data_IF_995229802182
#
_entry.id   IF_995229802182
#
_cell.length_a   1.000
_cell.length_b   1.000
_cell.length_c   1.000
_cell.angle_alpha   90.00
_cell.angle_beta   90.00
_cell.angle_gamma   90.00
#
_symmetry.space_group_name_H-M   'P 1'
#
loop_
_entity.id
_entity.type
_entity.pdbx_description
1 polymer ?
#
# COMPACT_ATOMS: atom_id res chain seq x y z
N UNK A 1 30.02 6.66 -19.09
CA UNK A 1 30.93 6.25 -17.69
C UNK A 1 31.29 5.09 -17.31
N UNK A 2 32.84 5.07 -16.95
CA UNK A 2 33.17 3.50 -16.25
C UNK A 2 33.33 3.41 -15.08
N UNK A 3 32.64 2.56 -14.35
CA UNK A 3 32.25 2.10 -13.13
C UNK A 3 33.17 1.12 -12.38
N UNK A 4 34.69 1.43 -11.57
CA UNK A 4 35.58 0.50 -10.36
C UNK A 4 34.29 0.30 -9.46
N UNK A 5 33.68 -0.94 -9.57
CA UNK A 5 33.08 -1.09 -8.28
C UNK A 5 33.35 -2.53 -7.60
N UNK A 6 33.90 -2.31 -6.59
CA UNK A 6 34.77 -2.59 -5.77
C UNK A 6 34.14 -3.96 -4.92
N UNK A 7 32.68 -3.06 -4.52
CA UNK A 7 31.94 -3.94 -3.43
C UNK A 7 31.35 -5.68 -3.83
N UNK A 8 31.55 -5.71 -5.27
CA UNK A 8 30.67 -7.11 -5.54
C UNK A 8 29.56 -6.84 -5.50
N UNK A 9 28.82 -6.08 -5.07
CA UNK A 9 27.14 -5.73 -5.35
C UNK A 9 26.80 -5.49 -6.92
N UNK A 10 25.56 -6.10 -7.16
CA UNK A 10 24.84 -5.66 -8.26
C UNK A 10 24.78 -3.72 -8.60
N UNK A 11 25.21 -3.34 -9.49
CA UNK A 11 25.38 -2.31 -9.62
C UNK A 11 24.42 -1.57 -10.80
N UNK A 12 24.16 -0.09 -10.99
CA UNK A 12 23.50 0.69 -12.33
C UNK A 12 24.17 1.95 -12.08
N UNK A 13 24.24 2.53 -12.99
CA UNK A 13 24.10 4.10 -13.23
C UNK A 13 23.11 4.75 -14.45
N UNK A 14 22.48 5.65 -14.22
CA UNK A 14 21.33 6.32 -14.89
C UNK A 14 21.81 7.75 -14.72
N UNK A 15 21.18 8.16 -16.06
CA UNK A 15 20.83 10.14 -15.24
C UNK A 15 19.36 9.95 -15.29
N UNK A 16 19.04 10.91 -14.39
CA UNK A 16 17.94 11.64 -14.54
C UNK A 16 17.37 13.50 -14.02
N UNK A 17 16.56 13.78 -14.40
CA UNK A 17 16.33 15.00 -14.44
C UNK A 17 15.75 15.33 -13.04
N UNK A 18 16.01 16.13 -12.30
CA UNK A 18 15.35 16.47 -10.56
C UNK A 18 14.72 17.77 -11.04
N UNK A 19 14.76 18.50 -10.29
CA UNK A 19 14.18 20.23 -9.61
C UNK A 19 15.14 20.97 -10.71
N UNK A 20 14.27 21.64 -11.63
CA UNK A 20 14.96 22.80 -12.17
C UNK A 20 15.23 22.15 -13.21
N UNK A 21 15.15 21.14 -13.88
CA UNK A 21 15.42 20.32 -14.95
C UNK A 21 17.17 20.18 -15.08
N UNK A 22 17.31 19.99 -13.82
CA UNK A 22 18.85 19.80 -13.66
C UNK A 22 19.48 18.15 -13.51
N UNK A 23 20.08 17.35 -14.65
CA UNK A 23 20.57 16.21 -14.80
C UNK A 23 21.49 15.41 -13.89
N UNK A 24 21.09 14.87 -13.16
CA UNK A 24 21.94 14.09 -12.28
C UNK A 24 22.31 12.56 -12.97
N UNK A 25 23.64 12.31 -12.19
CA UNK A 25 24.44 11.03 -12.44
C UNK A 25 24.06 10.23 -11.18
N UNK A 26 23.15 8.79 -11.40
CA UNK A 26 22.64 8.38 -10.31
C UNK A 26 22.99 7.11 -10.27
N UNK A 27 24.01 6.61 -9.27
CA UNK A 27 24.78 5.49 -9.10
C UNK A 27 23.81 4.62 -7.98
N UNK A 28 23.52 3.24 -8.28
CA UNK A 28 22.89 2.42 -7.31
C UNK A 28 23.43 1.53 -6.66
N UNK A 29 23.49 0.89 -5.72
CA UNK A 29 24.34 -0.50 -5.71
C UNK A 29 23.13 -1.25 -4.84
N UNK A 30 22.90 -2.25 -5.43
CA UNK A 30 21.75 -3.33 -4.54
C UNK A 30 22.75 -4.67 -3.81
N UNK A 31 22.73 -4.57 -2.16
CA UNK A 31 22.98 -5.90 -1.68
C UNK A 31 22.20 -6.67 -1.25
N UNK A 32 22.43 -7.94 -1.45
CA UNK A 32 21.36 -9.16 -0.31
C UNK A 32 21.84 -9.99 0.50
N UNK A 33 21.04 -9.70 1.70
CA UNK A 33 22.11 -10.54 2.57
C UNK A 33 20.60 -11.27 3.57
N UNK A 34 21.52 -12.48 4.23
CA UNK A 34 20.46 -13.35 4.32
C UNK A 34 20.55 -13.26 6.17
N UNK A 35 18.94 -13.27 6.13
CA UNK A 35 18.12 -12.77 7.83
C UNK A 35 18.95 -14.33 8.28
N UNK A 36 19.57 -13.88 9.21
CA UNK A 36 20.05 -15.32 10.33
C UNK A 36 19.09 -15.08 11.95
N UNK A 37 18.34 -16.22 12.32
CA UNK A 37 17.26 -15.99 13.50
C UNK A 37 18.01 -16.02 14.36
N UNK A 38 19.33 -15.70 14.74
CA UNK A 38 20.27 -15.29 15.86
C UNK A 38 20.62 -14.12 16.13
N UNK A 39 19.60 -12.95 15.77
CA UNK A 39 20.51 -11.84 15.68
C UNK A 39 21.91 -11.08 16.13
N UNK A 40 22.74 -11.71 14.59
CA UNK A 40 23.85 -11.73 14.28
C UNK A 40 23.64 -10.71 13.13
N UNK A 41 24.83 -9.89 13.19
CA UNK A 41 24.94 -9.58 12.16
C UNK A 41 25.01 -10.21 10.12
N UNK A 42 24.10 -10.05 9.51
CA UNK A 42 23.17 -10.30 8.23
C UNK A 42 24.54 -10.72 7.57
N UNK A 43 24.91 -12.17 7.28
CA UNK A 43 25.96 -12.31 6.12
C UNK A 43 25.24 -11.81 4.75
N UNK A 44 26.22 -11.37 3.83
CA UNK A 44 25.98 -10.98 2.15
C UNK A 44 25.36 -12.68 1.83
N UNK A 45 24.72 -12.58 1.04
CA UNK A 45 23.97 -14.03 -0.03
C UNK A 45 24.78 -14.15 -0.81
N UNK A 46 24.92 -15.35 -0.77
CA UNK A 46 25.52 -15.78 -2.14
C UNK A 46 25.22 -15.44 -3.23
N UNK A 47 23.86 -15.37 -3.98
CA UNK A 47 22.83 -15.16 -4.48
C UNK A 47 22.85 -13.33 -4.39
N UNK A 48 22.63 -12.68 -4.98
CA UNK A 48 22.10 -11.14 -5.43
C UNK A 48 21.65 -11.01 -6.43
N UNK A 49 20.26 -10.25 -5.57
CA UNK A 49 19.41 -9.54 -6.05
C UNK A 49 19.95 -8.73 -7.63
N UNK A 50 19.47 -8.67 -8.35
CA UNK A 50 19.53 -7.69 -9.49
C UNK A 50 18.73 -6.48 -9.44
N UNK A 51 19.53 -5.39 -9.85
CA UNK A 51 18.96 -4.11 -9.96
C UNK A 51 17.37 -4.21 -10.56
N UNK A 52 16.44 -3.40 -9.99
CA UNK A 52 14.74 -3.37 -10.04
C UNK A 52 14.71 -2.34 -11.07
N UNK A 53 14.47 -2.29 -12.02
CA UNK A 53 14.22 -0.94 -13.07
C UNK A 53 12.61 -0.31 -12.97
N UNK A 54 11.40 -0.96 -12.55
CA UNK A 54 10.36 -0.51 -12.40
C UNK A 54 9.86 -1.23 -11.00
N UNK A 55 9.05 -0.35 -11.01
CA UNK A 55 7.92 -0.92 -9.80
C UNK A 55 7.61 -2.38 -10.10
N UNK A 56 7.12 -3.33 -9.63
CA UNK A 56 6.63 -4.32 -9.48
C UNK A 56 4.89 -4.46 -8.54
N UNK A 57 4.23 -4.93 -9.78
CA UNK A 57 2.72 -4.51 -8.53
C UNK A 57 2.41 -5.87 -8.57
N UNK A 58 1.85 -5.96 -7.63
CA UNK A 58 0.35 -7.29 -7.69
C UNK A 58 -0.95 -7.03 -8.06
N UNK A 59 -1.71 -7.58 -9.09
CA UNK A 59 -2.98 -7.75 -9.34
C UNK A 59 -3.06 -7.02 -10.53
N UNK A 60 -3.73 -6.50 -11.31
CA UNK A 60 -3.41 -5.63 -12.52
C UNK A 60 -3.66 -4.09 -12.58
N UNK A 61 -2.51 -4.04 -12.18
CA UNK A 61 -2.27 -2.34 -12.12
C UNK A 61 -2.85 -1.71 -13.43
N UNK A 62 -2.97 -2.03 -14.65
CA UNK A 62 -3.18 -1.31 -16.15
C UNK A 62 -4.50 -1.47 -16.32
N UNK A 63 -5.67 -2.25 -15.40
CA UNK A 63 -6.85 -2.65 -15.63
C UNK A 63 -7.66 -1.85 -14.25
N UNK A 64 -6.80 -2.36 -13.34
CA UNK A 64 -7.72 -1.76 -11.92
C UNK A 64 -6.29 -1.67 -11.04
N UNK A 65 -5.99 -0.30 -11.28
CA UNK A 65 -4.72 0.23 -10.45
C UNK A 65 -4.95 0.12 -9.28
N UNK A 66 -6.12 0.87 -8.52
CA UNK A 66 -6.68 1.22 -7.67
C UNK A 66 -6.78 -0.46 -6.50
N UNK A 67 -6.83 -0.69 -7.04
CA UNK A 67 -6.93 -2.74 -6.37
C UNK A 67 -5.87 -3.06 -6.52
N UNK A 68 -4.69 -2.69 -7.27
CA UNK A 68 -3.32 -3.37 -7.34
C UNK A 68 -2.42 -2.71 -5.74
N UNK A 69 -1.60 -4.24 -5.68
CA UNK A 69 -0.63 -3.53 -4.43
C UNK A 69 0.83 -3.45 -5.16
N UNK A 70 1.87 -2.60 -4.76
CA UNK A 70 3.01 -2.35 -4.97
C UNK A 70 3.75 -3.71 -4.12
N UNK A 71 4.60 -4.71 -4.83
CA UNK A 71 5.08 -5.34 -3.92
C UNK A 71 6.54 -5.08 -4.03
N UNK A 72 6.86 -4.51 -5.05
CA UNK A 72 8.79 -3.99 -5.08
C UNK A 72 8.62 -2.61 -5.77
N UNK A 73 9.26 -1.95 -5.23
CA UNK A 73 9.39 -0.70 -5.40
C UNK A 73 10.78 -0.61 -6.35
N UNK A 74 10.74 0.27 -7.63
CA UNK A 74 12.03 0.64 -8.66
C UNK A 74 13.43 0.86 -7.53
N UNK A 75 14.51 0.47 -8.16
CA UNK A 75 15.54 1.14 -7.41
C UNK A 75 15.92 2.89 -8.03
N UNK A 76 15.34 3.04 -9.18
CA UNK A 76 15.79 4.17 -10.06
C UNK A 76 15.31 5.29 -9.08
N UNK A 77 15.37 5.77 -7.56
CA UNK A 77 14.73 6.78 -6.82
C UNK A 77 16.36 7.81 -7.54
N UNK A 78 15.42 9.00 -7.42
CA UNK A 78 16.80 10.03 -7.89
C UNK A 78 17.44 10.42 -6.92
N UNK A 79 16.72 10.34 -5.45
CA UNK A 79 17.05 10.93 -3.70
C UNK A 79 16.64 10.06 -3.02
N UNK A 80 17.36 9.82 -1.83
CA UNK A 80 16.66 9.40 -0.85
C UNK A 80 17.10 10.08 0.45
N UNK A 81 16.21 10.80 1.37
CA UNK A 81 16.25 12.20 2.09
C UNK A 81 16.55 11.22 3.12
N UNK A 82 15.85 9.74 3.50
CA UNK A 82 15.93 9.06 4.29
C UNK A 82 16.02 7.50 4.47
N UNK A 83 16.17 6.65 4.90
CA UNK A 83 16.12 5.14 4.57
C UNK A 83 14.77 4.71 4.96
N UNK A 84 13.95 4.13 3.90
CA UNK A 84 12.78 3.04 4.30
C UNK A 84 13.20 2.10 4.71
N UNK A 85 12.04 1.24 5.46
CA UNK A 85 12.53 -0.02 5.79
C UNK A 85 10.83 -0.71 5.38
N UNK A 86 11.24 -1.73 4.65
CA UNK A 86 10.04 -2.50 4.33
C UNK A 86 10.18 -3.97 4.71
N UNK A 87 8.68 -4.61 5.36
CA UNK A 87 8.83 -6.15 5.27
C UNK A 87 7.99 -7.13 4.74
N UNK A 88 7.70 -7.64 3.68
CA UNK A 88 6.86 -8.14 3.44
C UNK A 88 6.49 -9.96 3.01
N UNK A 89 5.89 -10.47 3.17
CA UNK A 89 5.83 -11.66 3.30
C UNK A 89 4.55 -11.90 4.72
N UNK A 90 4.58 -13.07 5.28
CA UNK A 90 3.40 -13.92 5.99
C UNK A 90 4.05 -13.74 7.41
N UNK A 91 3.23 -12.97 8.00
CA UNK A 91 3.26 -13.25 9.58
C UNK A 91 3.07 -14.31 10.33
N UNK A 92 3.77 -15.15 11.15
CA UNK A 92 3.05 -16.46 11.73
C UNK A 92 3.05 -16.15 13.28
N UNK A 93 2.31 -16.84 14.07
CA UNK A 93 1.78 -16.81 15.57
C UNK A 93 2.75 -17.42 15.52
N UNK A 94 3.06 -17.14 17.36
CA UNK A 94 4.33 -17.98 17.79
C UNK A 94 4.22 -19.51 18.00
N UNK A 95 5.14 -20.18 17.39
CA UNK A 95 4.83 -21.61 17.29
C UNK A 95 3.95 -22.27 16.10
N UNK A 96 3.33 -20.89 15.26
CA UNK A 96 2.46 -21.63 14.62
C UNK A 96 1.07 -22.48 14.52
N UNK A 97 0.59 -21.61 16.12
CA UNK A 97 -0.37 -21.98 16.88
C UNK A 97 -1.59 -21.02 16.18
N UNK A 98 -2.68 -21.80 15.88
CA UNK A 98 -3.58 -20.99 15.20
C UNK A 98 -3.99 -19.84 16.54
N UNK A 99 -4.55 -18.75 15.70
CA UNK A 99 -5.31 -17.89 17.69
C UNK A 99 -5.90 -16.53 16.22
N UNK A 100 -7.01 -16.17 16.94
CA UNK A 100 -7.91 -14.91 16.93
C UNK A 100 -7.01 -13.72 16.55
N UNK A 101 -6.26 -13.75 17.21
CA UNK A 101 -4.79 -12.39 16.91
C UNK A 101 -4.27 -12.21 17.60
N UNK A 102 -2.57 -11.52 16.98
CA UNK A 102 -1.78 -11.11 18.58
C UNK A 102 -0.86 -10.20 17.53
N UNK A 103 -0.36 -9.64 18.22
CA UNK A 103 1.07 -8.65 17.87
C UNK A 103 2.02 -8.61 16.95
N UNK A 104 2.81 -8.20 16.34
CA UNK A 104 3.78 -8.24 15.10
C UNK A 104 4.05 -6.61 15.34
N UNK A 105 5.65 -6.66 15.07
CA UNK A 105 6.83 -5.72 15.33
C UNK A 105 7.45 -5.77 14.55
N UNK A 106 8.03 -5.09 13.87
CA UNK A 106 9.65 -4.62 13.84
C UNK A 106 10.35 -3.39 14.54
N UNK A 107 11.67 -3.43 14.57
CA UNK A 107 12.52 -2.59 15.47
C UNK A 107 13.86 -2.11 14.40
N UNK A 108 14.10 -1.01 14.41
CA UNK A 108 15.41 -0.56 13.37
C UNK A 108 15.82 0.75 14.45
N UNK A 109 16.94 0.29 14.92
CA UNK A 109 17.41 1.21 16.09
C UNK A 109 16.17 1.95 17.04
N UNK A 110 16.39 2.70 16.93
CA UNK A 110 15.12 3.86 18.21
C UNK A 110 13.74 3.46 17.72
N UNK A 111 13.78 3.17 16.32
CA UNK A 111 12.24 3.32 15.42
C UNK A 111 11.46 2.23 15.84
N UNK A 112 10.45 1.96 16.58
CA UNK A 112 9.45 0.83 16.25
C UNK A 112 7.98 0.97 15.65
N UNK A 113 7.66 -0.08 15.14
CA UNK A 113 6.59 0.24 14.40
C UNK A 113 6.30 -1.44 14.94
N UNK A 114 4.26 -1.37 15.53
CA UNK A 114 3.66 -2.60 16.23
C UNK A 114 2.58 -2.58 14.92
N UNK A 115 2.14 -3.77 14.74
CA UNK A 115 0.20 -4.04 14.43
C UNK A 115 0.15 -5.16 15.15
N UNK A 116 -1.57 -4.56 14.99
CA UNK A 116 -2.60 -5.48 15.71
C UNK A 116 -2.88 -7.05 14.56
N UNK A 117 -2.76 -7.94 14.76
CA UNK A 117 -3.10 -8.92 13.40
C UNK A 117 -3.93 -9.87 14.25
N UNK A 118 -5.04 -10.09 12.99
CA UNK A 118 -6.35 -10.77 13.22
C UNK A 118 -6.18 -11.72 12.31
N UNK A 119 -6.58 -12.87 12.56
CA UNK A 119 -7.27 -14.11 11.43
C UNK A 119 -9.02 -13.11 11.21
N UNK A 120 -9.26 -13.94 9.75
CA UNK A 120 -10.51 -13.53 8.97
C UNK A 120 -11.72 -13.00 9.84
N UNK A 121 -12.26 -12.25 9.54
CA UNK A 121 -13.16 -11.09 10.29
C UNK A 121 -14.00 -10.75 9.37
N UNK A 122 -15.06 -9.92 10.16
CA UNK A 122 -16.52 -9.43 8.87
C UNK A 122 -16.92 -8.53 9.74
N UNK A 123 -17.46 -7.54 9.11
CA UNK A 123 -18.62 -6.80 9.51
C UNK A 123 -19.86 -7.36 9.08
N UNK A 124 -20.66 -8.01 10.33
CA UNK A 124 -22.12 -7.62 10.16
C UNK A 124 -23.17 -6.61 10.26
N UNK A 125 -24.01 -6.51 9.24
CA UNK A 125 -24.80 -5.78 9.14
C UNK A 125 -26.44 -6.00 10.20
N UNK A 126 -26.20 -5.30 11.05
CA UNK A 126 -27.57 -5.53 12.21
C UNK A 126 -28.52 -4.15 12.22
N UNK A 127 -29.56 -4.56 11.58
CA UNK A 127 -30.66 -3.48 10.71
C UNK A 127 -29.55 -1.86 10.07
N UNK A 128 -29.64 -1.13 10.87
CA UNK A 128 -28.52 -0.07 10.57
C UNK A 128 -26.88 0.10 11.02
N UNK A 129 -27.42 -0.99 12.34
CA UNK A 129 -25.68 -0.98 12.82
C UNK A 129 -24.67 -1.97 12.06
N UNK A 130 -23.15 -1.56 12.08
CA UNK A 130 -22.61 -2.59 12.14
C UNK A 130 -21.85 -3.13 13.18
N UNK A 131 -21.69 -4.64 13.23
CA UNK A 131 -21.04 -5.47 13.86
C UNK A 131 -20.15 -5.74 13.46
N UNK A 132 -18.77 -5.52 14.03
CA UNK A 132 -17.53 -6.69 13.96
C UNK A 132 -17.62 -7.79 14.36
N UNK A 133 -17.38 -9.02 13.57
CA UNK A 133 -17.41 -10.22 13.94
C UNK A 133 -16.02 -10.72 14.80
N UNK A 134 -16.33 -11.74 15.57
CA UNK A 134 -15.05 -11.92 16.27
C UNK A 134 -14.02 -12.64 15.07
N UNK A 135 -12.62 -12.40 15.31
CA UNK A 135 -11.50 -13.01 14.22
C UNK A 135 -11.49 -14.69 14.27
N UNK A 136 -11.57 -14.94 13.15
CA UNK A 136 -11.37 -16.37 13.22
C UNK A 136 -9.90 -16.59 13.41
N UNK A 137 -9.53 -18.06 14.29
CA UNK A 137 -8.11 -18.63 14.51
C UNK A 137 -7.03 -19.15 13.19
N UNK A 138 -6.37 -18.86 12.94
CA UNK A 138 -5.77 -18.56 12.23
C UNK A 138 -3.93 -18.60 12.81
N UNK A 139 -3.24 -18.90 12.24
CA UNK A 139 -1.56 -19.07 12.06
C UNK A 139 -0.91 -18.10 11.65
N UNK A 140 -1.29 -17.69 10.60
CA UNK A 140 -0.56 -16.50 9.53
C UNK A 140 -1.57 -15.55 8.95
N UNK A 141 -0.48 -14.31 8.71
CA UNK A 141 -1.46 -13.57 8.35
C UNK A 141 -0.37 -12.51 7.11
N UNK A 142 -0.92 -12.35 6.11
CA UNK A 142 0.00 -11.93 4.64
C UNK A 142 0.03 -10.55 5.29
N UNK A 143 1.37 -9.56 4.93
CA UNK A 143 1.64 -8.61 5.32
C UNK A 143 1.28 -7.33 4.32
N UNK A 144 0.31 -7.58 3.52
CA UNK A 144 -0.36 -6.61 2.46
C UNK A 144 -1.31 -6.14 2.61
N UNK A 145 -1.26 -5.20 1.88
CA UNK A 145 -2.23 -3.64 2.24
C UNK A 145 -3.98 -4.12 1.59
N UNK A 146 -3.95 -4.63 1.32
CA UNK A 146 -5.18 -5.54 0.72
C UNK A 146 -5.77 -6.38 2.16
N UNK A 147 -5.38 -6.53 2.92
CA UNK A 147 -5.39 -7.07 4.70
C UNK A 147 -5.80 -5.55 5.28
N UNK A 148 -5.21 -4.60 4.97
CA UNK A 148 -5.53 -3.57 5.71
C UNK A 148 -6.73 -2.33 5.54
N UNK A 149 -7.00 -1.70 6.48
CA UNK A 149 -8.17 -1.11 6.29
C UNK A 149 -8.39 0.41 5.02
N UNK A 150 -9.23 -0.26 4.19
CA UNK A 150 -9.38 0.33 2.99
C UNK A 150 -10.93 0.26 2.05
N UNK A 151 -10.69 0.25 0.81
CA UNK A 151 -11.17 -0.31 -0.38
C UNK A 151 -11.83 0.70 -1.55
N UNK A 152 -12.23 0.37 -2.49
CA UNK A 152 -12.64 0.74 -3.83
C UNK A 152 -13.65 0.18 -4.43
N UNK A 153 -14.84 1.25 -4.76
CA UNK A 153 -16.09 0.96 -5.33
C UNK A 153 -16.06 1.29 -6.82
N UNK A 154 -16.36 0.62 -7.38
CA UNK A 154 -16.51 0.78 -8.98
C UNK A 154 -17.88 0.58 -9.43
N UNK A 155 -18.52 1.62 -10.58
CA UNK A 155 -19.72 1.45 -10.89
C UNK A 155 -19.50 1.91 -12.22
N UNK A 156 -20.17 1.17 -13.52
CA UNK A 156 -20.86 1.68 -14.76
C UNK A 156 -21.95 2.76 -15.13
N UNK A 157 -20.80 3.93 -14.97
CA UNK A 157 -21.68 5.29 -14.70
C UNK A 157 -22.70 5.61 -16.25
N UNK A 158 -22.25 5.12 -17.37
CA UNK A 158 -22.90 4.88 -18.37
C UNK A 158 -23.01 4.07 -19.24
N UNK A 159 -24.21 3.48 -19.73
CA UNK A 159 -24.28 2.99 -21.32
C UNK A 159 -23.42 3.04 -22.61
N UNK A 160 -22.29 3.95 -22.02
CA UNK A 160 -20.92 3.96 -23.08
C UNK A 160 -20.08 3.46 -22.35
N UNK A 161 -19.59 2.94 -20.99
CA UNK A 161 -19.02 2.23 -20.52
C UNK A 161 -17.81 2.94 -19.44
N UNK A 162 -18.15 4.34 -19.39
CA UNK A 162 -17.59 4.80 -18.41
C UNK A 162 -17.46 3.93 -16.89
N UNK A 163 -16.76 3.51 -16.48
CA UNK A 163 -16.43 3.29 -15.43
C UNK A 163 -15.88 4.62 -14.16
N UNK A 164 -16.80 5.02 -13.23
CA UNK A 164 -16.57 6.01 -12.10
C UNK A 164 -16.45 5.10 -11.07
N UNK A 165 -15.62 5.75 -9.64
CA UNK A 165 -14.84 4.73 -8.69
C UNK A 165 -14.73 5.72 -7.52
N UNK A 166 -15.44 5.24 -6.13
CA UNK A 166 -15.15 6.21 -4.81
C UNK A 166 -14.39 5.08 -4.57
N UNK A 167 -13.30 5.45 -3.70
CA UNK A 167 -12.46 4.93 -2.90
C UNK A 167 -12.12 5.50 -1.87
N UNK A 168 -11.31 4.95 -0.84
CA UNK A 168 -10.76 5.26 0.66
C UNK A 168 -9.33 5.23 0.32
N UNK A 169 -9.06 6.98 0.26
CA UNK A 169 -7.44 7.54 -0.95
C UNK A 169 -6.43 6.93 0.37
N UNK A 170 -6.26 6.48 1.38
CA UNK A 170 -5.12 5.96 2.19
C UNK A 170 -4.75 4.58 1.41
N UNK A 171 -5.55 4.19 0.88
CA UNK A 171 -5.66 2.46 0.97
C UNK A 171 -6.53 1.41 -0.11
N UNK A 172 -6.52 2.09 -1.19
CA UNK A 172 -7.92 1.81 -2.33
C UNK A 172 -7.86 0.30 -2.62
N UNK A 173 -7.24 -0.22 -2.13
CA UNK A 173 -6.89 -1.69 -2.21
C UNK A 173 -7.00 -2.90 -1.80
N UNK A 174 -7.24 -2.10 0.26
CA UNK A 174 -7.77 -2.67 1.19
C UNK A 174 -9.25 -2.94 1.32
N UNK A 175 -9.49 -3.41 2.51
CA UNK A 175 -11.04 -3.27 2.90
C UNK A 175 -11.50 -3.08 3.81
N UNK A 176 -13.09 -3.63 3.99
CA UNK A 176 -13.83 -2.78 5.19
C UNK A 176 -14.10 -1.77 5.73
N UNK A 177 -13.83 -0.28 4.10
CA UNK A 177 -14.26 0.50 4.45
C UNK A 177 -15.98 0.96 3.56
N UNK A 178 -16.63 1.31 3.80
CA UNK A 178 -17.87 1.95 3.13
C UNK A 178 -18.09 3.65 3.12
N UNK A 179 -17.72 4.36 1.91
CA UNK A 179 -18.04 5.34 1.57
C UNK A 179 -19.06 6.06 2.21
N UNK A 180 -18.67 7.37 3.08
CA UNK A 180 -19.73 8.48 3.37
C UNK A 180 -20.42 8.87 2.20
N UNK A 181 -21.58 9.98 2.59
CA UNK A 181 -22.07 11.01 1.51
C UNK A 181 -21.19 12.00 0.91
N UNK A 182 -19.63 11.91 1.88
CA UNK A 182 -18.89 13.08 1.41
C UNK A 182 -18.08 12.88 0.49
N UNK A 183 -17.46 11.08 0.29
CA UNK A 183 -16.79 10.08 -0.79
C UNK A 183 -17.94 10.30 -2.27
N UNK A 184 -18.95 10.28 -1.65
CA UNK A 184 -19.77 10.00 -2.48
C UNK A 184 -20.06 11.19 -3.59
N UNK A 185 -19.57 12.11 -3.03
CA UNK A 185 -19.27 13.48 -3.91
C UNK A 185 -18.42 13.69 -5.40
N UNK A 186 -17.29 12.68 -5.04
CA UNK A 186 -16.59 12.45 -5.75
C UNK A 186 -16.76 11.80 -7.24
N UNK A 187 -17.80 11.68 -7.64
CA UNK A 187 -18.57 10.46 -8.67
C UNK A 187 -20.22 11.51 -9.02
N UNK A 188 -20.39 10.91 -10.29
CA UNK A 188 -21.53 11.56 -10.96
C UNK A 188 -23.14 11.11 -10.37
N UNK A 189 -23.89 12.09 -10.12
CA UNK A 189 -25.21 11.74 -9.87
C UNK A 189 -25.69 10.12 -9.79
N UNK A 190 -26.03 9.65 -11.06
CA UNK A 190 -25.97 8.36 -11.23
C UNK A 190 -25.25 7.02 -11.04
N UNK A 191 -23.76 7.61 -11.29
CA UNK A 191 -22.92 6.52 -10.43
C UNK A 191 -23.11 6.52 -8.46
N UNK A 192 -23.13 7.89 -8.15
CA UNK A 192 -23.85 7.54 -6.72
C UNK A 192 -24.96 6.81 -6.46
N UNK A 193 -25.87 7.57 -7.51
CA UNK A 193 -27.10 6.76 -7.22
C UNK A 193 -27.48 5.00 -6.87
N UNK A 194 -26.29 4.46 -7.93
CA UNK A 194 -25.86 2.94 -8.23
C UNK A 194 -25.34 2.43 -6.96
N UNK A 195 -24.11 3.07 -6.48
CA UNK A 195 -23.71 3.04 -5.28
C UNK A 195 -24.31 2.92 -3.96
N UNK A 196 -25.02 4.20 -3.76
CA UNK A 196 -25.88 3.67 -2.50
C UNK A 196 -27.10 2.48 -2.46
N UNK A 197 -27.13 2.50 -3.87
CA UNK A 197 -28.54 0.69 -3.94
C UNK A 197 -27.64 0.17 -3.67
N UNK A 198 -26.22 -0.27 -4.62
CA UNK A 198 -25.47 -1.08 -3.83
C UNK A 198 -25.35 -1.15 -2.41
N UNK A 199 -24.71 -0.40 -1.53
CA UNK A 199 -24.55 0.20 0.16
C UNK A 199 -25.29 -0.39 0.73
N UNK A 200 -27.01 -0.12 0.45
CA UNK A 200 -28.19 -0.33 0.82
C UNK A 200 -28.13 -2.18 1.02
N UNK A 201 -27.67 -2.83 0.35
CA UNK A 201 -27.58 -4.47 -0.22
C UNK A 201 -26.75 -4.78 0.78
N UNK A 202 -25.52 -4.18 1.03
CA UNK A 202 -24.76 -4.84 1.74
C UNK A 202 -24.78 -5.85 2.67
N UNK A 203 -25.09 -6.76 3.56
CA UNK A 203 -25.12 -7.15 4.69
C UNK A 203 -23.63 -7.70 5.23
N UNK A 204 -22.74 -8.48 4.99
CA UNK A 204 -21.88 -8.89 5.43
C UNK A 204 -20.18 -7.55 4.23
N UNK A 205 -19.41 -7.30 5.06
CA UNK A 205 -18.00 -6.92 4.25
C UNK A 205 -16.96 -7.41 5.61
N UNK A 206 -16.16 -7.63 4.45
CA UNK A 206 -14.51 -8.25 5.32
C UNK A 206 -14.19 -7.10 6.28
N UNK A 207 -13.41 -7.50 6.98
CA UNK A 207 -12.84 -6.23 7.65
C UNK A 207 -11.19 -7.06 7.88
N UNK A 208 -10.43 -5.65 8.18
CA UNK A 208 -8.90 -5.51 8.09
C UNK A 208 -8.32 -6.36 9.18
N UNK A 209 -7.08 -7.27 8.69
CA UNK A 209 -6.92 -7.85 9.58
C UNK A 209 -5.52 -7.65 9.61
N UNK A 210 -4.89 -6.36 9.43
CA UNK A 210 -4.18 -5.45 9.89
C UNK A 210 -4.45 -3.99 10.61
N UNK A 211 -4.03 -4.17 11.70
CA UNK A 211 -4.50 -2.32 12.56
C UNK A 211 -3.49 -1.91 13.35
N UNK A 212 -3.96 -0.89 13.77
CA UNK A 212 -2.91 -0.03 14.85
C UNK A 212 -3.38 -0.63 15.98
N UNK A 213 -3.06 -1.69 16.82
CA UNK A 213 -2.71 -1.75 18.39
C UNK A 213 -3.38 -0.45 19.11
N UNK A 214 -3.32 0.33 19.08
CA UNK A 214 -3.39 2.23 19.81
C UNK A 214 -4.80 2.52 18.80
N UNK A 215 -4.91 2.35 17.57
CA UNK A 215 -6.74 2.88 17.08
C UNK A 215 -7.67 1.33 16.41
N UNK A 216 -7.64 0.78 17.06
CA UNK A 216 -8.62 -0.54 16.92
C UNK A 216 -9.67 -0.03 15.96
N UNK A 217 -10.20 -0.57 15.08
CA UNK A 217 -10.92 -0.92 13.91
C UNK A 217 -12.44 -0.81 14.42
N UNK A 218 -13.50 0.00 14.89
CA UNK A 218 -14.99 -0.65 15.73
C UNK A 218 -16.24 -0.57 14.34
N UNK A 219 -15.97 0.52 13.41
CA UNK A 219 -17.21 0.24 12.04
C UNK A 219 -16.33 0.18 11.02
N UNK A 220 -17.07 0.13 9.60
CA UNK A 220 -16.29 0.28 8.21
C UNK A 220 -16.95 1.43 7.89
N UNK A 221 -17.35 2.63 8.22
CA UNK A 221 -17.43 4.26 8.59
C UNK A 221 -16.07 4.96 8.97
N UNK A 222 -15.48 3.66 9.90
CA UNK A 222 -14.34 4.94 10.56
C UNK A 222 -13.42 5.32 9.68
N UNK A 223 -12.79 6.37 10.21
CA UNK A 223 -11.67 6.86 9.41
C UNK A 223 -10.37 6.75 10.18
N UNK A 224 -9.79 5.57 9.36
CA UNK A 224 -8.29 5.27 9.95
C UNK A 224 -7.40 5.37 9.14
N UNK A 225 -6.24 5.34 9.02
CA UNK A 225 -5.26 5.13 7.81
C UNK A 225 -5.24 3.79 7.82
N UNK A 226 -4.32 3.34 6.59
CA UNK A 226 -4.37 1.95 6.37
C UNK A 226 -2.69 1.09 7.35
N UNK A 227 -2.70 0.10 7.58
CA UNK A 227 -1.17 0.08 8.46
C UNK A 227 -0.93 -1.64 7.73
N UNK A 228 0.44 -1.24 7.82
CA UNK A 228 1.38 -1.90 7.30
C UNK A 228 2.58 -2.05 7.20
N UNK A 229 3.35 -3.11 6.77
CA UNK A 229 5.11 -2.60 6.58
C UNK A 229 5.13 -2.74 5.16
N UNK A 230 4.72 -3.08 4.46
CA UNK A 230 5.03 -3.21 2.58
C UNK A 230 5.04 -1.73 1.77
N UNK A 231 5.37 -1.51 0.88
CA UNK A 231 5.75 -0.56 0.39
C UNK A 231 4.63 0.13 -0.12
N UNK A 232 3.50 1.01 0.01
CA UNK A 232 2.40 1.69 -0.47
C UNK A 232 2.93 2.24 -1.90
N UNK A 233 1.41 1.94 -2.98
CA UNK A 233 1.49 2.49 -3.82
C UNK A 233 1.43 4.16 -4.29
N UNK A 234 1.69 4.06 -5.06
CA UNK A 234 1.77 5.54 -6.22
C UNK A 234 0.94 6.11 -5.81
N UNK A 235 -0.57 5.66 -6.07
CA UNK A 235 -1.84 6.42 -6.23
C UNK A 235 -2.37 6.38 -4.59
N UNK A 236 -1.57 5.57 -3.55
CA UNK A 236 -2.37 6.04 -2.05
C UNK A 236 -1.49 7.69 -1.92
N UNK A 237 -2.55 8.32 -0.94
CA UNK A 237 -2.87 9.12 -0.60
C UNK A 237 -1.89 9.81 0.37
N UNK A 238 -1.12 9.16 1.01
CA UNK A 238 0.59 9.07 1.91
C UNK A 238 1.54 9.56 1.11
N UNK A 239 1.39 9.14 -0.63
CA UNK A 239 2.34 9.40 -1.74
C UNK A 239 2.13 10.06 -3.03
N UNK A 240 0.59 10.54 -2.52
CA UNK A 240 -0.07 11.47 -3.99
C UNK A 240 -0.08 12.52 -3.57
N UNK A 241 -0.31 13.07 -1.98
CA UNK A 241 0.04 14.38 -1.88
C UNK A 241 1.67 15.15 -1.93
N UNK A 242 2.85 14.22 -2.31
CA UNK A 242 4.07 14.55 -2.75
C UNK A 242 4.42 14.49 -4.50
N UNK A 243 2.90 14.31 -4.91
CA UNK A 243 3.12 14.24 -6.74
C UNK A 243 3.21 15.49 -7.12
N UNK A 244 2.92 16.80 -6.77
CA UNK A 244 3.15 17.80 -7.32
C UNK A 244 1.76 18.38 -7.70
N UNK A 245 1.23 19.46 -8.24
CA UNK A 245 -0.07 19.43 -9.48
C UNK A 245 0.58 19.82 -11.09
N UNK A 246 -0.46 18.74 -11.28
CA UNK A 246 -0.18 18.52 -12.96
C UNK A 246 -1.46 19.78 -13.62
N UNK A 247 -1.45 20.74 -13.44
CA UNK A 247 -2.76 22.00 -13.60
C UNK A 247 -1.94 22.69 -15.19
N UNK A 248 -3.07 23.88 -15.65
CA UNK A 248 -2.42 24.72 -16.56
C UNK A 248 -1.59 25.28 -16.54
N UNK A 249 -1.19 25.80 -15.02
CA UNK A 249 0.28 26.44 -14.90
C UNK A 249 1.74 25.42 -15.20
N UNK A 250 1.68 24.36 -14.75
CA UNK A 250 2.82 23.18 -15.00
C UNK A 250 2.28 22.97 -16.25
N UNK A 251 1.51 22.65 -17.02
CA UNK A 251 1.58 22.82 -18.54
C UNK A 251 2.19 24.16 -19.40
N UNK A 252 2.25 25.39 -18.96
CA UNK A 252 2.32 26.39 -20.10
C UNK A 252 3.82 26.95 -19.25
N UNK A 253 4.25 26.56 -18.17
CA UNK A 253 5.75 27.04 -17.68
C UNK A 253 6.28 26.19 -17.10
N UNK A 254 6.30 24.77 -17.10
CA UNK A 254 7.13 23.82 -16.60
C UNK A 254 7.01 22.63 -17.55
N UNK A 255 6.18 22.32 -17.79
CA UNK A 255 6.30 21.10 -19.49
C UNK A 255 7.27 20.70 -20.15
N UNK A 256 8.13 19.92 -20.32
CA UNK A 256 7.94 18.66 -19.73
C UNK A 256 8.62 18.24 -18.52
N UNK A 257 8.99 19.13 -18.01
CA UNK A 257 9.41 18.65 -16.20
C UNK A 257 8.93 18.51 -15.30
N UNK A 258 8.64 17.58 -14.45
CA UNK A 258 8.20 17.38 -13.30
C UNK A 258 7.13 18.89 -12.80
N UNK A 259 6.58 18.77 -12.16
CA UNK A 259 5.87 19.87 -11.29
C UNK A 259 6.54 20.15 -9.97
#
# INVERSE_FOLDING_TARGET
>A
MQIDNRSGFPHAWFEKTGPGGIVYDVLVLRGTFALTGDYRPLPRADVQAPIVYADEYDGHPEANPLQSVLRREGDLSLFKPASDVYVTGTAHSEGGVARPGWLAGIRVGTQRKLLQLHGPRRFERHGQDWQLSNAEPTSQVPLDYRYAFGGCYSVMANPQGQVERVYNPDNPAGCGWLPGEADLQAVSPEARQQIRQWLEGVRELPAPQIEDPQAPLTSPHDDLPAQGFAPLARWSQPRLQHAGTYDEHWQSERYPLLP
#
